data_IF_707759172280
#
_entry.id   IF_707759172280
#
_cell.length_a   1.000
_cell.length_b   1.000
_cell.length_c   1.000
_cell.angle_alpha   90.00
_cell.angle_beta   90.00
_cell.angle_gamma   90.00
#
_symmetry.space_group_name_H-M   'P 1'
#
loop_
_entity.id
_entity.type
_entity.pdbx_description
1 polymer ?
#
# COMPACT_ATOMS: atom_id res chain seq x y z
N UNK A 1 -15.90 41.47 -26.89
CA UNK A 1 -14.28 41.57 -26.71
C UNK A 1 -14.38 40.03 -26.57
N UNK A 2 -13.10 39.46 -27.38
CA UNK A 2 -13.13 37.70 -27.48
C UNK A 2 -12.21 37.81 -25.67
N UNK A 3 -12.60 36.76 -25.00
CA UNK A 3 -11.91 36.22 -23.94
C UNK A 3 -10.25 36.16 -24.23
N UNK A 4 -8.98 36.32 -24.16
CA UNK A 4 -7.74 35.87 -23.97
C UNK A 4 -7.50 34.57 -23.57
N UNK A 5 -6.54 34.27 -24.08
CA UNK A 5 -5.87 32.60 -23.90
C UNK A 5 -4.76 32.77 -22.97
N UNK A 6 -5.34 32.39 -21.43
CA UNK A 6 -4.11 32.71 -20.81
C UNK A 6 -2.94 31.36 -20.41
N UNK A 7 -2.13 31.21 -19.78
CA UNK A 7 -1.41 29.85 -19.89
C UNK A 7 -1.77 28.78 -19.01
N UNK A 8 -3.43 28.93 -18.36
CA UNK A 8 -4.20 28.21 -17.92
C UNK A 8 -4.55 27.19 -18.75
N UNK A 9 -5.23 27.89 -19.81
CA UNK A 9 -5.88 27.63 -20.88
C UNK A 9 -5.39 26.75 -22.15
N UNK A 10 -3.98 27.53 -22.36
CA UNK A 10 -3.06 26.93 -22.67
C UNK A 10 -2.33 25.27 -22.01
N UNK A 11 -2.16 25.49 -20.94
CA UNK A 11 -1.67 24.16 -20.22
C UNK A 11 -3.01 23.17 -20.06
N UNK A 12 -4.31 23.31 -19.89
CA UNK A 12 -5.30 22.41 -20.19
C UNK A 12 -5.53 22.12 -21.40
N UNK A 13 -5.34 22.55 -22.71
CA UNK A 13 -5.60 21.80 -24.08
C UNK A 13 -4.42 21.12 -24.34
N UNK A 14 -3.05 21.58 -23.54
CA UNK A 14 -2.22 20.37 -24.10
C UNK A 14 -2.22 19.14 -23.26
N UNK A 15 -2.45 19.36 -22.08
CA UNK A 15 -2.88 17.77 -20.88
C UNK A 15 -4.30 17.14 -21.87
N UNK A 16 -5.00 18.27 -22.22
CA UNK A 16 -6.06 16.99 -22.93
C UNK A 16 -5.82 16.74 -24.08
N UNK A 17 -5.13 16.93 -24.64
CA UNK A 17 -5.11 16.46 -25.67
C UNK A 17 -3.34 15.22 -25.71
N UNK A 18 -2.79 15.46 -24.76
CA UNK A 18 -2.35 14.44 -24.30
C UNK A 18 -2.94 13.56 -23.69
N UNK A 19 -4.43 13.46 -23.32
CA UNK A 19 -4.89 12.71 -22.67
C UNK A 19 -5.95 12.23 -23.54
N UNK A 20 -6.01 11.99 -24.68
CA UNK A 20 -6.78 11.80 -26.14
C UNK A 20 -7.70 12.42 -26.13
N UNK A 21 -8.04 14.01 -25.61
CA UNK A 21 -8.93 14.47 -25.93
C UNK A 21 -9.08 14.81 -27.63
N UNK A 22 -9.89 15.01 -27.94
CA UNK A 22 -10.35 15.42 -30.11
C UNK A 22 -10.13 16.80 -29.93
N UNK A 23 -9.80 17.24 -31.35
CA UNK A 23 -9.90 18.87 -31.22
C UNK A 23 -11.55 19.14 -31.52
N UNK A 24 -12.45 18.29 -31.39
CA UNK A 24 -13.40 18.79 -31.69
C UNK A 24 -14.52 18.66 -30.38
N UNK A 25 -13.52 17.88 -29.60
CA UNK A 25 -13.82 17.94 -27.97
C UNK A 25 -13.74 18.95 -27.17
N UNK A 26 -12.44 19.35 -27.75
CA UNK A 26 -11.81 20.67 -26.67
C UNK A 26 -12.67 22.20 -27.05
N UNK A 27 -12.80 22.26 -28.64
CA UNK A 27 -13.90 23.23 -29.38
C UNK A 27 -14.66 23.55 -28.56
N UNK A 28 -15.60 22.41 -28.30
CA UNK A 28 -17.09 22.08 -27.53
C UNK A 28 -16.52 23.03 -26.13
N UNK A 29 -15.41 22.32 -25.08
CA UNK A 29 -15.34 22.96 -23.56
C UNK A 29 -15.19 24.24 -24.00
N UNK A 30 -14.22 24.73 -24.93
CA UNK A 30 -14.12 25.87 -25.26
C UNK A 30 -14.72 27.33 -25.81
N UNK A 31 -15.30 26.37 -26.54
CA UNK A 31 -17.07 27.61 -26.34
C UNK A 31 -17.85 27.75 -24.98
N UNK A 32 -18.03 26.57 -24.69
CA UNK A 32 -19.06 27.03 -23.66
C UNK A 32 -18.02 27.76 -21.97
N UNK A 33 -16.95 28.19 -22.68
CA UNK A 33 -16.34 29.39 -21.77
C UNK A 33 -15.81 30.43 -22.24
N UNK A 34 -16.89 30.91 -24.00
CA UNK A 34 -16.21 32.03 -24.15
C UNK A 34 -15.11 32.75 -24.98
N UNK A 35 -14.94 31.58 -25.36
CA UNK A 35 -13.90 31.80 -26.89
C UNK A 35 -14.61 31.44 -27.84
N UNK A 36 -14.10 32.29 -29.02
CA UNK A 36 -15.08 32.00 -30.19
C UNK A 36 -14.11 30.65 -30.88
N UNK A 37 -14.74 30.23 -31.71
CA UNK A 37 -14.63 28.84 -32.60
C UNK A 37 -13.15 29.11 -32.94
N UNK A 38 -12.83 30.09 -34.08
CA UNK A 38 -11.63 30.34 -34.17
C UNK A 38 -10.85 31.27 -33.42
N UNK A 39 -10.53 31.40 -32.74
CA UNK A 39 -9.87 31.79 -31.78
C UNK A 39 -9.33 30.26 -31.06
N UNK A 40 -10.20 29.20 -31.02
CA UNK A 40 -9.98 27.96 -30.14
C UNK A 40 -9.61 27.30 -31.01
N UNK A 41 -9.88 27.22 -32.21
CA UNK A 41 -9.11 26.17 -33.36
C UNK A 41 -8.11 26.82 -34.07
N UNK A 42 -7.57 27.87 -33.59
CA UNK A 42 -6.44 28.67 -33.79
C UNK A 42 -5.24 28.50 -32.63
N UNK A 43 -5.50 27.96 -31.15
CA UNK A 43 -4.87 28.11 -29.93
C UNK A 43 -4.75 25.93 -29.99
N UNK A 44 -5.64 25.81 -30.24
CA UNK A 44 -5.76 24.07 -30.56
C UNK A 44 -4.60 23.70 -31.79
N UNK A 45 -4.64 24.17 -32.67
CA UNK A 45 -4.13 24.09 -33.77
C UNK A 45 -2.15 24.40 -33.57
N UNK A 46 -2.36 25.32 -33.04
CA UNK A 46 -0.83 25.80 -32.36
C UNK A 46 0.02 24.92 -31.32
N UNK A 47 -1.21 24.60 -30.52
CA UNK A 47 -0.60 23.55 -29.52
C UNK A 47 -0.20 22.17 -30.40
N UNK A 48 -1.08 21.60 -31.27
CA UNK A 48 -0.77 20.39 -31.83
C UNK A 48 0.36 20.19 -32.85
N UNK A 49 0.74 22.06 -33.73
CA UNK A 49 2.04 22.07 -34.21
C UNK A 49 3.29 22.26 -33.35
N UNK A 50 3.33 22.40 -32.06
CA UNK A 50 4.12 22.82 -31.43
C UNK A 50 5.36 21.91 -31.00
N UNK A 51 6.78 22.13 -31.15
CA UNK A 51 7.74 20.98 -30.84
C UNK A 51 7.59 20.01 -29.58
N UNK A 52 7.13 21.13 -28.93
CA UNK A 52 6.97 20.98 -27.15
C UNK A 52 5.91 19.65 -27.14
N UNK A 53 4.72 19.99 -27.54
CA UNK A 53 3.78 18.62 -27.41
C UNK A 53 4.09 17.59 -28.20
N UNK A 54 4.73 17.83 -28.95
CA UNK A 54 5.23 16.58 -30.37
C UNK A 54 6.48 15.74 -29.26
N UNK A 55 7.32 16.26 -28.73
CA UNK A 55 7.66 16.13 -27.52
C UNK A 55 7.28 15.66 -26.59
N UNK A 56 6.49 15.90 -25.73
CA UNK A 56 5.44 15.19 -24.58
C UNK A 56 4.57 14.13 -25.26
N UNK A 57 3.78 13.79 -26.49
CA UNK A 57 3.33 13.23 -27.20
C UNK A 57 4.76 11.56 -27.30
N UNK A 58 5.39 11.82 -27.99
CA UNK A 58 6.76 10.99 -28.08
C UNK A 58 7.14 10.41 -26.30
N UNK A 59 7.04 10.81 -25.15
CA UNK A 59 7.20 10.26 -23.77
C UNK A 59 5.97 10.02 -23.46
N UNK A 60 4.73 10.29 -23.57
CA UNK A 60 3.30 9.77 -23.32
C UNK A 60 3.11 8.43 -24.51
N UNK A 61 3.93 8.55 -25.81
CA UNK A 61 3.72 6.79 -26.54
C UNK A 61 4.49 5.69 -25.65
N UNK A 62 6.23 6.31 -25.14
CA UNK A 62 6.73 5.45 -24.52
C UNK A 62 6.12 4.79 -23.36
N UNK A 63 5.59 5.58 -22.54
CA UNK A 63 4.87 5.19 -21.31
C UNK A 63 3.69 4.28 -21.22
N UNK A 64 2.58 4.49 -22.48
CA UNK A 64 1.61 3.63 -23.05
C UNK A 64 2.44 2.45 -23.43
N UNK A 65 3.56 2.49 -23.92
CA UNK A 65 3.95 0.99 -24.89
C UNK A 65 3.99 0.20 -22.81
N UNK A 66 4.94 1.70 -22.50
CA UNK A 66 5.16 0.34 -21.03
C UNK A 66 4.25 0.06 -20.21
N UNK A 67 2.79 0.80 -20.12
CA UNK A 67 1.94 0.49 -19.81
C UNK A 67 1.16 -0.76 -20.17
N UNK A 68 1.18 -1.01 -21.35
CA UNK A 68 0.77 -2.01 -22.37
C UNK A 68 1.24 -3.77 -21.97
N UNK A 69 2.90 -3.23 -21.85
CA UNK A 69 3.63 -4.41 -21.36
C UNK A 69 3.32 -4.95 -19.92
N UNK A 70 2.63 -3.99 -18.98
CA UNK A 70 2.31 -4.25 -17.90
C UNK A 70 0.81 -4.68 -17.49
N UNK A 71 0.21 -4.26 -18.49
CA UNK A 71 -0.86 -5.39 -19.03
C UNK A 71 -1.40 -6.80 -19.40
N UNK A 72 -0.19 -7.10 -20.33
CA UNK A 72 -0.08 -7.70 -20.89
C UNK A 72 0.93 -8.92 -19.48
N UNK A 73 1.47 -8.65 -19.07
CA UNK A 73 2.39 -9.76 -17.81
C UNK A 73 0.95 -9.82 -16.61
N UNK A 74 0.32 -8.82 -16.48
CA UNK A 74 -0.64 -8.57 -15.27
C UNK A 74 -1.70 -10.14 -15.72
N UNK A 75 -2.77 -9.83 -17.27
CA UNK A 75 -3.19 -10.79 -18.03
C UNK A 75 -2.61 -12.20 -17.71
N UNK A 76 -1.38 -12.45 -18.15
CA UNK A 76 -0.56 -13.84 -18.66
C UNK A 76 -0.36 -14.18 -16.82
N UNK A 77 0.05 -13.37 -15.92
CA UNK A 77 -0.33 -14.14 -14.37
C UNK A 77 -1.50 -14.54 -13.87
N UNK A 78 -2.08 -13.70 -14.49
CA UNK A 78 -4.15 -13.98 -13.92
C UNK A 78 -4.32 -15.82 -14.26
N UNK A 79 -3.79 -15.81 -16.07
CA UNK A 79 -4.11 -17.34 -16.52
C UNK A 79 -3.41 -18.58 -15.85
N UNK A 80 -2.64 -18.44 -14.91
CA UNK A 80 -1.94 -19.37 -14.18
C UNK A 80 -2.75 -19.79 -13.64
N UNK A 81 -2.44 -21.17 -13.16
CA UNK A 81 -3.05 -22.09 -12.11
C UNK A 81 -3.69 -21.38 -10.86
N UNK A 82 -4.52 -21.20 -10.35
CA UNK A 82 -4.97 -20.08 -9.08
C UNK A 82 -4.13 -18.94 -9.08
N UNK A 83 -4.40 -18.45 -10.60
CA UNK A 83 -3.86 -17.22 -10.62
C UNK A 83 -4.95 -15.84 -9.40
N UNK A 84 -5.75 -16.07 -9.37
CA UNK A 84 -7.43 -15.71 -8.60
C UNK A 84 -7.51 -16.08 -7.28
N UNK A 85 -6.18 -16.18 -6.68
CA UNK A 85 -6.37 -16.26 -5.03
C UNK A 85 -5.14 -16.33 -4.64
N UNK A 86 -4.72 -15.76 -3.31
CA UNK A 86 -3.26 -16.20 -2.87
C UNK A 86 -3.72 -17.88 -2.29
N UNK A 87 -2.60 -18.67 -2.53
CA UNK A 87 -2.11 -19.75 -2.57
C UNK A 87 -1.61 -20.06 -0.90
N UNK A 88 -2.12 -21.14 -0.57
CA UNK A 88 -1.43 -21.48 0.90
C UNK A 88 -1.15 -22.62 1.14
N UNK A 89 -0.05 -22.62 1.74
CA UNK A 89 1.11 -23.91 1.78
C UNK A 89 2.04 -23.98 3.45
N UNK A 90 1.63 -24.89 3.84
CA UNK A 90 2.31 -25.39 5.57
C UNK A 90 3.74 -25.72 5.18
N UNK A 91 4.32 -24.92 5.90
CA UNK A 91 5.82 -25.27 5.60
C UNK A 91 6.63 -25.32 4.79
N UNK A 92 6.26 -24.38 3.80
CA UNK A 92 6.91 -24.41 2.02
C UNK A 92 8.56 -24.61 2.44
N UNK A 93 9.28 -25.10 1.70
CA UNK A 93 10.75 -25.21 1.82
C UNK A 93 11.23 -24.09 1.01
N UNK A 94 12.33 -23.44 1.93
CA UNK A 94 13.19 -22.30 1.33
C UNK A 94 13.38 -21.80 0.17
N UNK A 95 13.79 -22.50 -0.50
CA UNK A 95 14.31 -22.34 -2.15
C UNK A 95 13.21 -22.60 -2.78
N UNK A 96 12.15 -23.12 -2.60
CA UNK A 96 10.83 -23.33 -3.32
C UNK A 96 9.89 -21.72 -3.15
N UNK A 97 9.66 -21.26 -1.37
CA UNK A 97 9.98 -20.08 -1.40
C UNK A 97 10.71 -18.83 -2.07
N UNK A 98 11.62 -18.67 -2.44
CA UNK A 98 11.98 -18.10 -3.01
C UNK A 98 12.23 -18.12 -4.65
N UNK A 99 12.06 -19.00 -5.09
CA UNK A 99 11.28 -19.45 -6.76
C UNK A 99 10.46 -19.27 -6.92
N UNK A 100 9.57 -19.73 -6.33
CA UNK A 100 7.80 -20.00 -7.06
C UNK A 100 7.44 -18.29 -6.41
N UNK A 101 7.79 -17.58 -5.61
CA UNK A 101 7.44 -16.07 -4.62
C UNK A 101 8.05 -15.07 -4.87
N UNK A 102 9.32 -14.90 -4.10
CA UNK A 102 9.97 -14.15 -3.51
C UNK A 102 10.36 -13.41 -4.86
N UNK A 103 11.18 -14.14 -5.83
CA UNK A 103 11.61 -14.12 -7.28
C UNK A 103 10.91 -13.88 -8.39
N UNK A 104 9.65 -14.33 -8.20
CA UNK A 104 8.54 -14.31 -9.08
C UNK A 104 7.64 -13.06 -8.62
N UNK A 105 7.86 -12.49 -7.75
CA UNK A 105 6.35 -11.24 -7.05
C UNK A 105 5.58 -11.36 -7.17
N UNK A 106 5.67 -12.55 -5.65
CA UNK A 106 3.75 -13.48 -5.79
C UNK A 106 3.45 -13.72 -4.61
N UNK A 107 2.21 -12.96 -3.84
CA UNK A 107 2.24 -12.97 -2.59
C UNK A 107 1.64 -14.68 -2.13
N UNK A 108 2.09 -15.08 -0.89
CA UNK A 108 1.39 -16.51 -0.36
C UNK A 108 1.29 -16.51 1.10
N UNK A 109 0.15 -17.30 1.20
CA UNK A 109 0.56 -17.64 2.96
C UNK A 109 1.39 -18.91 3.47
N UNK A 110 1.98 -18.81 4.43
CA UNK A 110 2.75 -19.88 5.19
C UNK A 110 2.21 -19.96 6.09
N UNK A 111 2.05 -21.11 6.44
CA UNK A 111 1.48 -21.70 8.09
C UNK A 111 2.54 -22.86 8.50
N UNK A 112 2.37 -22.77 9.50
CA UNK A 112 3.61 -23.52 10.53
C UNK A 112 5.08 -23.00 10.31
N UNK A 113 5.26 -21.84 10.25
CA UNK A 113 6.09 -20.96 9.96
C UNK A 113 6.93 -20.33 11.47
N UNK A 114 6.28 -20.16 12.44
CA UNK A 114 6.44 -19.61 13.57
C UNK A 114 5.91 -19.92 14.41
N UNK A 115 4.92 -21.27 14.40
CA UNK A 115 4.34 -22.24 15.43
C UNK A 115 4.81 -22.06 16.89
N UNK A 116 6.60 -22.40 16.88
CA UNK A 116 7.35 -22.33 17.58
C UNK A 116 7.62 -21.61 18.56
N UNK A 117 7.26 -20.15 17.94
CA UNK A 117 7.48 -18.83 18.71
C UNK A 117 6.98 -19.02 20.14
N UNK A 118 7.35 -18.59 21.50
CA UNK A 118 6.86 -18.00 22.73
C UNK A 118 5.63 -17.51 22.18
N UNK A 119 5.66 -16.60 21.84
CA UNK A 119 4.52 -15.28 21.44
C UNK A 119 3.07 -16.04 21.16
N UNK A 120 3.18 -17.22 20.62
CA UNK A 120 1.77 -18.04 19.88
C UNK A 120 0.84 -18.65 21.51
N UNK A 121 2.11 -19.10 22.13
CA UNK A 121 1.15 -19.49 23.52
C UNK A 121 1.54 -18.60 24.99
N UNK A 122 2.32 -17.47 24.64
CA UNK A 122 2.40 -16.68 26.04
C UNK A 122 1.40 -15.02 25.90
N UNK A 123 1.32 -14.76 24.29
CA UNK A 123 1.05 -13.52 24.24
C UNK A 123 -0.35 -13.27 24.60
N UNK A 124 -0.80 -12.52 25.61
CA UNK A 124 -2.29 -12.36 25.71
C UNK A 124 -2.56 -10.83 26.25
N UNK A 125 -3.23 -10.05 26.60
CA UNK A 125 -3.56 -8.69 26.93
C UNK A 125 -3.22 -8.68 28.23
N UNK A 126 -3.64 -9.62 29.21
CA UNK A 126 -2.61 -9.51 30.72
C UNK A 126 -1.20 -9.91 30.42
N UNK A 127 -1.01 -10.81 29.41
CA UNK A 127 0.57 -10.95 29.23
C UNK A 127 1.64 -9.46 29.08
N UNK A 128 0.49 -8.50 28.75
CA UNK A 128 1.44 -7.31 27.75
C UNK A 128 1.18 -6.83 29.35
N UNK A 129 -0.05 -6.35 29.99
CA UNK A 129 -0.13 -5.57 31.64
C UNK A 129 1.18 -6.04 32.33
N UNK A 130 0.90 -7.06 32.13
CA UNK A 130 2.08 -7.75 33.48
C UNK A 130 3.85 -7.47 32.68
N UNK A 131 4.01 -7.69 31.51
CA UNK A 131 5.55 -7.62 30.84
C UNK A 131 5.85 -5.95 30.65
N UNK A 132 5.16 -5.20 30.36
CA UNK A 132 5.11 -4.31 29.47
C UNK A 132 4.72 -3.11 29.78
N UNK A 133 3.38 -3.04 30.58
CA UNK A 133 2.68 -2.09 31.23
C UNK A 133 3.10 -0.73 31.28
N UNK A 134 4.14 -0.90 32.26
CA UNK A 134 4.55 0.40 32.93
C UNK A 134 5.74 1.44 31.29
N UNK A 135 5.74 0.32 30.65
CA UNK A 135 6.70 1.11 29.19
C UNK A 135 5.93 2.12 28.34
N UNK A 136 6.41 3.18 28.44
CA UNK A 136 5.42 3.91 27.74
C UNK A 136 5.97 4.16 25.86
N UNK A 137 4.82 4.29 25.47
CA UNK A 137 4.78 3.70 23.90
C UNK A 137 3.89 5.19 23.24
N UNK A 138 4.30 5.01 21.92
CA UNK A 138 3.70 5.82 21.11
C UNK A 138 2.60 5.05 19.60
N UNK A 139 1.87 6.17 19.93
CA UNK A 139 0.35 5.56 18.88
C UNK A 139 -0.23 6.81 18.40
N UNK A 140 -0.87 6.43 17.66
CA UNK A 140 -1.33 7.07 15.88
C UNK A 140 -2.66 7.30 17.00
N UNK A 141 -3.45 8.53 17.29
CA UNK A 141 -4.88 8.83 17.70
C UNK A 141 -5.66 9.38 16.86
N UNK A 142 -7.17 10.17 16.64
CA UNK A 142 -7.68 10.92 16.25
C UNK A 142 -7.59 10.57 14.45
N UNK A 143 -7.27 9.48 14.07
CA UNK A 143 -7.81 8.97 12.75
C UNK A 143 -8.61 8.95 12.28
N UNK A 144 -9.86 8.66 12.47
CA UNK A 144 -11.19 9.18 12.17
C UNK A 144 -11.82 10.50 11.96
N UNK A 145 -10.71 11.11 11.82
CA UNK A 145 -10.94 13.03 12.03
C UNK A 145 -10.10 13.29 10.60
N UNK A 146 -8.68 12.19 10.72
CA UNK A 146 -8.42 12.66 9.25
C UNK A 146 -8.49 11.61 7.90
N UNK A 147 -9.18 12.03 7.22
CA UNK A 147 -9.07 11.20 5.72
C UNK A 147 -7.70 10.70 5.16
N UNK A 148 -6.85 11.62 5.65
CA UNK A 148 -4.84 11.33 5.20
C UNK A 148 -4.36 11.04 6.51
N UNK A 149 -4.65 10.15 7.52
CA UNK A 149 -4.20 9.57 8.72
C UNK A 149 -2.76 9.30 8.58
N UNK A 150 -2.53 8.48 7.93
CA UNK A 150 -0.98 7.88 7.47
C UNK A 150 0.13 8.59 6.98
N UNK A 151 -0.51 9.12 6.29
CA UNK A 151 -0.23 10.62 5.12
C UNK A 151 0.52 11.69 6.76
N UNK A 152 -0.28 11.73 7.50
CA UNK A 152 -0.61 12.80 9.06
C UNK A 152 -0.03 12.16 9.63
N UNK A 153 0.48 11.48 10.16
CA UNK A 153 0.95 10.40 11.52
C UNK A 153 1.66 11.78 12.04
N UNK A 154 2.53 12.12 11.76
CA UNK A 154 3.49 13.20 12.66
C UNK A 154 1.93 13.70 13.91
N UNK A 155 1.08 14.41 13.31
CA UNK A 155 0.23 14.79 13.60
C UNK A 155 -0.72 14.15 14.77
N UNK A 156 -0.91 13.12 14.19
CA UNK A 156 -1.83 11.92 15.23
C UNK A 156 -0.88 11.07 16.17
N UNK A 157 0.29 11.44 16.54
CA UNK A 157 1.23 10.75 17.19
C UNK A 157 0.93 10.84 19.14
N UNK A 158 0.82 10.04 19.84
CA UNK A 158 0.37 10.25 21.43
C UNK A 158 1.25 9.26 22.38
N UNK A 159 2.20 9.54 22.91
CA UNK A 159 2.39 9.33 24.15
C UNK A 159 1.54 8.63 25.15
N UNK A 160 1.87 7.01 25.43
CA UNK A 160 1.06 6.68 27.11
C UNK A 160 1.46 5.10 27.17
N UNK A 161 0.86 4.91 28.61
CA UNK A 161 1.85 4.11 29.11
C UNK A 161 1.31 2.41 28.54
N UNK A 162 1.66 1.90 28.18
CA UNK A 162 1.15 0.56 27.58
C UNK A 162 0.44 -0.18 27.98
N UNK A 163 0.24 -0.53 29.28
CA UNK A 163 -0.99 -1.22 29.83
C UNK A 163 -2.56 -0.08 29.33
N UNK A 164 -2.40 1.14 29.50
CA UNK A 164 -3.45 1.81 29.38
C UNK A 164 -3.92 1.59 28.10
N UNK A 165 -3.10 1.91 26.95
CA UNK A 165 -3.11 1.04 25.29
C UNK A 165 -3.89 0.06 25.34
N UNK A 166 -2.94 -0.97 26.16
CA UNK A 166 -4.03 -2.74 26.05
C UNK A 166 -5.32 -2.39 26.32
N UNK A 167 -5.83 -1.61 27.72
CA UNK A 167 -7.17 -1.83 28.03
C UNK A 167 -7.92 -1.03 26.78
N UNK A 168 -7.56 0.26 26.43
CA UNK A 168 -8.26 0.90 25.17
C UNK A 168 -8.60 -0.33 24.08
N UNK A 169 -7.77 -0.79 23.81
CA UNK A 169 -7.65 -1.68 22.82
C UNK A 169 -8.73 -3.10 23.02
N UNK A 170 -8.96 -3.55 24.64
CA UNK A 170 -9.49 -4.35 24.88
C UNK A 170 -11.27 -4.38 24.72
N UNK A 171 -11.26 -2.57 25.17
CA UNK A 171 -12.55 -1.96 25.55
C UNK A 171 -12.94 -1.38 24.20
N UNK A 172 -12.45 -0.74 24.09
CA UNK A 172 -12.37 -0.53 22.33
C UNK A 172 -14.01 -0.36 21.47
N UNK A 173 -13.99 -1.47 21.19
CA UNK A 173 -14.90 -2.04 20.46
C UNK A 173 -14.43 -2.21 18.97
N UNK A 174 -15.20 -1.20 17.94
CA UNK A 174 -14.86 -1.37 16.41
C UNK A 174 -14.20 0.38 15.98
N UNK A 175 -12.94 0.46 15.66
CA UNK A 175 -12.83 1.77 15.88
C UNK A 175 -11.33 1.68 14.98
N UNK A 176 -10.86 2.79 14.03
CA UNK A 176 -9.69 3.31 13.63
C UNK A 176 -9.07 4.42 14.15
N UNK A 177 -9.74 4.97 15.44
CA UNK A 177 -9.42 6.71 15.87
C UNK A 177 -8.37 5.75 16.52
N UNK A 178 -7.34 5.11 17.31
CA UNK A 178 -6.05 4.49 17.65
C UNK A 178 -5.67 3.35 17.13
N UNK A 179 -4.61 3.68 17.17
CA UNK A 179 -3.85 2.75 16.14
C UNK A 179 -2.29 2.75 16.58
N UNK A 180 -1.19 1.26 16.87
CA UNK A 180 0.05 1.04 16.86
C UNK A 180 0.57 0.69 15.70
N UNK A 181 1.54 1.52 14.70
CA UNK A 181 1.97 1.15 13.68
C UNK A 181 3.50 1.32 13.35
N UNK A 182 3.74 1.05 11.89
CA UNK A 182 5.38 0.95 11.67
C UNK A 182 5.99 1.79 12.11
N UNK A 183 5.27 3.62 11.80
CA UNK A 183 5.44 4.61 11.79
C UNK A 183 5.73 5.40 13.35
N UNK A 184 5.56 4.65 14.46
CA UNK A 184 5.74 4.24 15.63
C UNK A 184 7.23 3.75 16.34
N UNK A 185 7.92 2.87 15.31
CA UNK A 185 8.65 2.04 15.37
C UNK A 185 9.75 1.50 16.33
N UNK A 186 10.95 3.27 16.00
CA UNK A 186 11.87 3.81 16.46
C UNK A 186 11.77 3.88 17.95
N UNK A 187 10.66 4.41 18.95
CA UNK A 187 10.56 4.04 19.95
C UNK A 187 9.49 3.29 20.32
N UNK A 188 8.96 2.59 19.97
CA UNK A 188 8.35 1.37 20.91
C UNK A 188 8.87 0.84 20.56
N UNK A 189 10.01 0.47 19.79
CA UNK A 189 10.91 -1.00 19.40
C UNK A 189 11.94 -1.16 20.71
N UNK A 190 12.27 -0.23 20.84
CA UNK A 190 12.97 -0.11 22.53
C UNK A 190 11.68 -0.36 23.87
N UNK A 191 10.97 0.33 23.65
CA UNK A 191 10.21 0.25 24.68
C UNK A 191 9.88 -0.90 25.09
N UNK A 192 9.23 -1.83 24.24
CA UNK A 192 8.42 -3.03 24.20
C UNK A 192 9.92 -4.11 23.82
N UNK A 193 11.03 -3.82 24.29
CA UNK A 193 11.74 -4.96 23.04
C UNK A 193 12.25 -6.17 24.31
N UNK A 194 10.83 -6.48 25.12
CA UNK A 194 10.76 -7.58 25.81
C UNK A 194 9.59 -8.29 25.65
N UNK A 195 8.96 -7.59 24.49
CA UNK A 195 8.10 -8.91 23.89
C UNK A 195 9.03 -9.61 22.61
N UNK A 196 10.10 -8.85 21.91
CA UNK A 196 10.52 -9.01 21.00
C UNK A 196 11.33 -10.49 21.50
N UNK A 197 11.89 -10.42 22.83
CA UNK A 197 12.54 -12.07 23.33
C UNK A 197 11.47 -13.14 22.85
N UNK A 198 10.36 -13.10 22.73
CA UNK A 198 9.31 -14.27 22.57
C UNK A 198 8.90 -13.98 20.62
N UNK A 199 10.10 -13.50 20.28
CA UNK A 199 9.58 -13.75 18.36
C UNK A 199 10.92 -14.10 18.20
N UNK A 200 11.16 -15.78 17.94
CA UNK A 200 12.34 -16.80 17.20
C UNK A 200 12.78 -16.06 15.71
N UNK A 201 13.75 -15.95 15.31
CA UNK A 201 13.91 -15.84 13.76
C UNK A 201 13.06 -17.01 13.20
N UNK A 202 12.87 -16.39 12.02
CA UNK A 202 11.66 -17.50 10.92
C UNK A 202 13.11 -18.17 10.03
N UNK A 203 13.90 -18.52 10.55
CA UNK A 203 15.03 -19.04 10.24
C UNK A 203 15.56 -19.71 8.29
N UNK A 204 14.50 -20.10 7.92
CA UNK A 204 14.53 -20.50 6.42
C UNK A 204 14.37 -19.07 5.35
N UNK A 205 13.72 -18.07 5.61
CA UNK A 205 13.38 -17.19 4.98
C UNK A 205 14.40 -16.03 5.30
N UNK A 206 14.25 -15.21 6.69
CA UNK A 206 14.96 -14.19 7.06
C UNK A 206 16.42 -14.40 7.63
N UNK A 207 17.02 -13.30 7.54
CA UNK A 207 18.31 -13.45 8.25
C UNK A 207 18.60 -12.89 8.99
N UNK A 208 18.70 -13.07 10.73
CA UNK A 208 18.63 -13.21 11.95
C UNK A 208 19.88 -11.78 11.83
N UNK A 209 21.01 -11.71 11.02
CA UNK A 209 22.17 -10.64 11.76
C UNK A 209 21.98 -9.52 11.01
N UNK A 210 20.56 -9.32 10.45
CA UNK A 210 20.48 -7.97 9.76
C UNK A 210 20.05 -7.28 10.89
N UNK A 211 20.74 -5.61 11.29
CA UNK A 211 19.95 -5.05 11.79
C UNK A 211 18.90 -4.82 11.50
N UNK A 212 18.18 -4.58 10.59
CA UNK A 212 16.66 -3.81 10.20
C UNK A 212 15.90 -5.39 10.21
N UNK A 213 15.18 -5.69 11.25
CA UNK A 213 14.33 -6.81 11.67
C UNK A 213 12.95 -6.66 11.37
N UNK A 214 12.23 -5.78 12.00
CA UNK A 214 10.86 -5.55 11.75
C UNK A 214 10.20 -4.24 12.13
N UNK A 215 8.66 -4.74 12.16
CA UNK A 215 7.85 -3.49 13.02
C UNK A 215 6.70 -4.31 13.93
N UNK A 216 6.28 -3.96 15.20
CA UNK A 216 5.00 -4.37 15.93
C UNK A 216 4.06 -3.53 15.76
N UNK A 217 2.94 -4.41 15.48
CA UNK A 217 1.88 -3.65 14.85
C UNK A 217 0.51 -3.80 15.91
N UNK A 218 -0.40 -3.32 16.55
CA UNK A 218 -1.09 -3.25 17.46
C UNK A 218 -2.49 -2.64 17.60
N UNK A 219 -4.16 -2.85 17.73
CA UNK A 219 -5.13 -2.32 17.60
C UNK A 219 -6.12 -2.85 17.47
N UNK A 220 -7.16 -2.31 17.86
CA UNK A 220 -8.71 -2.83 18.00
C UNK A 220 -9.03 -3.54 16.62
N UNK A 221 -10.13 -4.02 16.56
CA UNK A 221 -11.47 -4.13 15.51
C UNK A 221 -11.59 -2.63 15.11
N UNK A 222 -11.57 -2.41 13.70
CA UNK A 222 -11.54 -1.92 12.87
C UNK A 222 -11.01 -0.85 12.41
N UNK A 223 -9.38 -0.96 12.67
CA UNK A 223 -8.45 -0.67 12.25
C UNK A 223 -8.24 -0.58 10.51
N UNK A 224 -7.88 0.47 10.21
CA UNK A 224 -7.54 0.63 8.86
C UNK A 224 -6.09 1.01 8.03
N UNK A 225 -5.25 0.48 7.24
CA UNK A 225 -4.35 0.99 6.38
C UNK A 225 -4.86 0.52 5.10
N UNK A 226 -4.94 2.29 4.21
CA UNK A 226 -5.11 2.46 3.15
C UNK A 226 -4.74 1.88 1.78
N UNK A 227 -4.80 2.08 0.32
CA UNK A 227 -4.53 1.02 -0.11
C UNK A 227 -2.94 1.75 -0.29
N UNK A 228 -1.87 1.04 -0.29
CA UNK A 228 -0.38 1.70 -0.88
C UNK A 228 0.27 0.44 -0.72
N UNK A 229 1.47 0.45 -1.39
CA UNK A 229 2.71 -0.33 -1.40
C UNK A 229 3.68 -0.27 -0.61
N UNK A 230 4.82 -0.95 -0.37
CA UNK A 230 5.97 -0.92 0.34
C UNK A 230 7.16 -0.92 -1.22
N UNK A 231 8.06 -0.57 -0.28
CA UNK A 231 9.61 0.12 -1.22
C UNK A 231 10.47 -1.37 -0.81
N UNK A 232 9.83 -2.39 0.18
CA UNK A 232 10.43 -3.59 0.22
C UNK A 232 9.98 -4.89 -0.10
N UNK A 233 10.10 -6.10 0.21
CA UNK A 233 9.05 -6.85 0.33
C UNK A 233 9.22 -6.99 1.70
N UNK A 234 7.75 -7.93 2.46
CA UNK A 234 7.36 -7.70 3.77
C UNK A 234 7.01 -9.15 3.82
N UNK A 235 7.03 -10.22 5.65
CA UNK A 235 6.21 -10.55 5.90
C UNK A 235 5.56 -10.41 6.88
N UNK A 236 4.17 -10.72 6.61
CA UNK A 236 3.40 -10.32 7.82
C UNK A 236 2.91 -11.44 8.80
N UNK A 237 2.90 -12.03 9.92
CA UNK A 237 3.03 -12.40 10.95
C UNK A 237 1.87 -12.47 11.63
N UNK A 238 1.16 -12.98 11.75
CA UNK A 238 -0.47 -12.88 12.53
C UNK A 238 -0.32 -13.25 13.77
N UNK A 239 -0.50 -12.71 14.42
CA UNK A 239 -0.21 -13.65 16.04
C UNK A 239 -1.31 -13.53 16.95
N UNK A 240 -1.97 -12.34 16.81
CA UNK A 240 -3.54 -12.41 17.68
C UNK A 240 -4.22 -11.85 16.72
N UNK A 241 -5.86 -12.27 17.16
CA UNK A 241 -6.53 -11.93 15.94
C UNK A 241 -6.59 -12.10 14.24
N UNK A 242 -7.70 -11.82 13.98
CA UNK A 242 -7.56 -11.40 12.12
C UNK A 242 -7.45 -10.12 11.56
N UNK A 243 -7.35 -10.55 10.30
CA UNK A 243 -7.07 -9.37 9.62
C UNK A 243 -7.72 -9.39 8.23
N UNK A 244 -8.23 -8.83 7.51
CA UNK A 244 -8.74 -8.25 5.96
C UNK A 244 -7.79 -7.86 5.09
N UNK A 245 -7.00 -8.92 4.25
CA UNK A 245 -6.14 -8.06 3.14
C UNK A 245 -6.79 -7.84 2.04
N UNK A 246 -6.99 -6.83 1.46
CA UNK A 246 -7.23 -6.85 -0.47
C UNK A 246 -5.77 -6.79 -0.75
N UNK A 247 -5.52 -7.46 -2.03
CA UNK A 247 -4.52 -7.08 -2.71
C UNK A 247 -4.33 -6.67 -3.93
N UNK A 248 -3.80 -6.27 -4.72
CA UNK A 248 -3.74 -5.78 -6.34
C UNK A 248 -2.37 -6.09 -6.55
N UNK A 249 -1.80 -6.44 -7.58
CA UNK A 249 -0.36 -6.78 -7.96
C UNK A 249 -0.10 -5.32 -8.59
N UNK A 250 1.24 -5.49 -8.27
CA UNK A 250 2.45 -4.46 -8.98
C UNK A 250 2.27 -3.91 -10.34
N UNK A 251 1.51 -5.31 -11.23
CA UNK A 251 1.96 -5.21 -12.72
C UNK A 251 0.72 -4.30 -12.80
N UNK A 252 -0.73 -3.99 -11.75
CA UNK A 252 -1.53 -3.31 -12.37
C UNK A 252 -1.57 -1.88 -11.93
N UNK A 253 -0.42 -1.18 -11.30
CA UNK A 253 -0.30 0.11 -10.75
C UNK A 253 -0.44 0.88 -11.27
N UNK A 254 -0.79 1.14 -12.81
CA UNK A 254 -1.72 1.89 -13.68
C UNK A 254 -2.85 2.08 -13.36
N UNK A 255 -3.31 1.44 -12.84
CA UNK A 255 -4.74 1.70 -12.89
C UNK A 255 -5.27 1.61 -11.29
N UNK A 256 -4.07 1.60 -10.41
CA UNK A 256 -4.31 2.12 -8.98
C UNK A 256 -4.09 3.39 -8.21
N UNK A 257 -4.17 4.18 -9.29
CA UNK A 257 -4.42 6.23 -8.92
C UNK A 257 -3.16 5.50 -7.90
N UNK A 258 -1.91 5.90 -8.34
CA UNK A 258 -0.92 6.39 -6.92
C UNK A 258 -1.03 7.95 -7.11
N UNK A 259 -1.52 8.35 -5.75
CA UNK A 259 -1.57 9.79 -5.29
C UNK A 259 -0.18 10.46 -4.79
N UNK A 260 0.13 10.35 -3.95
CA UNK A 260 1.24 10.58 -3.16
C UNK A 260 1.94 9.14 -2.61
N UNK A 261 3.68 9.60 -3.07
CA UNK A 261 4.34 8.36 -2.39
C UNK A 261 4.07 6.91 -2.90
N UNK A 262 3.90 6.20 -2.18
CA UNK A 262 3.06 5.36 -2.43
C UNK A 262 1.78 4.71 -1.70
N UNK A 263 0.81 5.70 -1.58
CA UNK A 263 -0.47 5.62 -1.66
C UNK A 263 -1.51 5.77 -2.47
N UNK A 264 -2.57 4.98 -2.52
CA UNK A 264 -3.65 5.47 -3.62
C UNK A 264 -4.73 6.32 -3.38
N UNK A 265 -5.23 6.84 -4.55
CA UNK A 265 -6.21 7.54 -4.05
C UNK A 265 -8.02 6.78 -3.86
N UNK A 266 -7.48 5.45 -3.94
CA UNK A 266 -8.86 4.45 -4.19
C UNK A 266 -9.35 3.83 -2.66
N UNK A 267 -10.10 4.42 -1.80
CA UNK A 267 -10.81 3.77 -0.94
C UNK A 267 -10.72 2.22 -1.04
N UNK A 268 -9.77 1.34 -0.08
CA UNK A 268 -9.90 -0.03 -0.28
C UNK A 268 -10.82 -0.69 0.67
N UNK A 269 -11.99 -0.40 1.43
CA UNK A 269 -12.78 -0.54 2.38
C UNK A 269 -14.33 -0.35 1.24
N UNK A 270 -14.06 0.32 0.57
CA UNK A 270 -15.39 0.24 -0.67
C UNK A 270 -14.96 1.19 -1.69
N UNK A 271 -14.63 0.09 -2.60
CA UNK A 271 -14.39 0.12 -4.25
C UNK A 271 -15.34 0.80 -5.03
N UNK A 272 -14.93 2.19 -5.31
CA UNK A 272 -16.19 3.29 -6.77
C UNK A 272 -15.58 2.71 -7.75
N UNK A 273 -15.66 1.91 -8.48
CA UNK A 273 -16.10 1.81 -9.83
C UNK A 273 -15.97 2.62 -10.71
N UNK A 274 -17.28 3.36 -10.51
CA UNK A 274 -17.61 4.80 -11.80
C UNK A 274 -16.44 5.48 -10.89
N UNK A 275 -15.91 5.71 -10.08
CA UNK A 275 -14.76 6.80 -9.96
C UNK A 275 -13.49 6.65 -10.84
N UNK A 276 -12.70 5.04 -10.23
CA UNK A 276 -12.03 4.20 -10.41
C UNK A 276 -12.24 2.95 -11.66
N UNK A 277 -12.72 3.87 -12.76
CA UNK A 277 -12.99 2.94 -13.87
C UNK A 277 -11.75 1.96 -14.03
N UNK A 278 -10.58 2.61 -14.45
CA UNK A 278 -9.66 1.66 -14.47
C UNK A 278 -9.62 0.28 -13.64
N UNK A 279 -10.07 0.15 -12.27
CA UNK A 279 -10.21 -0.73 -11.84
C UNK A 279 -10.85 -1.59 -11.53
N UNK A 280 -12.07 -1.38 -12.96
CA UNK A 280 -13.14 -2.64 -13.61
C UNK A 280 -12.17 -3.60 -14.27
N UNK A 281 -11.01 -3.25 -14.75
CA UNK A 281 -9.87 -4.54 -15.66
C UNK A 281 -9.10 -4.90 -14.59
N UNK A 282 -8.70 -4.68 -13.20
CA UNK A 282 -7.74 -5.17 -12.36
C UNK A 282 -8.49 -6.49 -11.64
N UNK A 283 -7.46 -7.34 -11.07
CA UNK A 283 -8.07 -7.93 -10.07
C UNK A 283 -7.73 -8.07 -9.01
N UNK A 284 -8.75 -8.02 -8.11
CA UNK A 284 -8.26 -7.16 -6.78
C UNK A 284 -8.64 -9.15 -5.96
N UNK A 285 -7.26 -9.62 -5.51
CA UNK A 285 -7.64 -10.52 -4.49
C UNK A 285 -7.52 -10.18 -3.07
N UNK A 286 -8.41 -11.05 -2.57
CA UNK A 286 -8.68 -11.48 -0.63
C UNK A 286 -8.17 -12.38 -0.28
N UNK A 287 -8.04 -11.64 1.09
CA UNK A 287 -7.85 -13.29 1.91
C UNK A 287 -7.99 -12.46 3.58
N UNK A 288 -8.37 -13.18 4.49
CA UNK A 288 -8.08 -13.44 6.10
C UNK A 288 -6.68 -13.82 6.45
N UNK A 289 -5.93 -13.55 6.90
CA UNK A 289 -4.61 -13.88 8.11
C UNK A 289 -5.33 -14.22 9.04
N UNK A 290 -5.53 -14.96 9.83
CA UNK A 290 -5.68 -16.04 10.99
C UNK A 290 -4.43 -16.25 11.61
N UNK A 291 -4.18 -16.36 13.33
CA UNK A 291 -3.31 -16.47 14.33
C UNK A 291 -2.52 -18.03 13.55
N UNK A 292 -0.77 -17.40 13.46
CA UNK A 292 -0.27 -18.70 12.66
C UNK A 292 -0.01 -18.38 11.21
N UNK A 293 -0.51 -17.18 10.37
CA UNK A 293 -0.28 -17.46 8.97
C UNK A 293 0.77 -16.04 9.21
N UNK A 294 1.26 -16.63 7.77
CA UNK A 294 2.91 -15.94 7.79
C UNK A 294 2.23 -15.16 5.86
N UNK A 295 1.99 -14.14 5.99
CA UNK A 295 1.45 -13.50 4.62
C UNK A 295 2.57 -13.19 3.74
N UNK A 296 3.32 -13.09 2.42
CA UNK A 296 4.20 -13.08 2.03
C UNK A 296 3.96 -11.84 1.31
N UNK A 297 4.27 -10.01 1.21
CA UNK A 297 3.71 -9.49 0.59
C UNK A 297 4.87 -8.97 -0.29
N UNK A 298 4.80 -9.32 -1.49
CA UNK A 298 6.09 -8.94 -2.05
C UNK A 298 6.26 -7.53 -2.49
N UNK A 299 7.59 -6.86 -2.95
CA UNK A 299 7.68 -5.63 -2.71
C UNK A 299 6.81 -5.11 -4.40
N UNK A 300 6.09 -3.45 -4.02
CA UNK A 300 5.19 -3.01 -4.88
C UNK A 300 3.49 -3.63 -5.19
N UNK A 301 3.37 -4.49 -4.47
CA UNK A 301 2.17 -5.05 -4.34
C UNK A 301 1.55 -4.15 -3.25
N UNK A 302 -0.13 -3.22 -4.12
CA UNK A 302 -0.72 -2.42 -3.84
C UNK A 302 -2.00 -3.79 -2.41
N UNK A 303 -1.68 -3.38 -1.40
CA UNK A 303 -2.76 -3.82 -0.32
C UNK A 303 -3.15 -2.85 0.77
N UNK A 304 -4.47 -3.11 0.71
CA UNK A 304 -5.15 -2.53 1.84
C UNK A 304 -5.91 -3.75 3.29
N UNK A 305 -5.07 -3.07 4.64
CA UNK A 305 -5.10 -4.00 5.41
C UNK A 305 -6.86 -3.51 6.45
N UNK A 306 -7.21 -4.27 7.15
CA UNK A 306 -8.89 -4.18 7.43
C UNK A 306 -8.58 -4.88 9.12
N UNK A 307 -8.23 -4.38 10.33
CA UNK A 307 -8.27 -4.94 11.27
C UNK A 307 -9.89 -6.07 11.65
N UNK A 308 -9.96 -7.47 11.82
CA UNK A 308 -11.50 -7.38 12.09
C UNK A 308 -11.64 -7.99 13.72
N UNK A 309 -11.07 -8.14 14.20
CA UNK A 309 -10.47 -8.22 15.25
C UNK A 309 -9.73 -7.56 16.26
N UNK A 310 -9.60 -7.01 17.29
CA UNK A 310 -8.19 -6.75 18.18
C UNK A 310 -7.17 -7.52 17.83
N UNK A 311 -5.66 -7.17 17.62
CA UNK A 311 -5.32 -7.81 16.55
C UNK A 311 -3.44 -7.49 17.28
N UNK A 312 -2.76 -8.14 17.00
CA UNK A 312 -1.53 -8.12 16.54
C UNK A 312 -0.66 -9.03 15.39
N UNK A 313 0.17 -8.07 15.24
CA UNK A 313 1.14 -8.46 13.83
C UNK A 313 2.28 -8.17 14.23
N UNK A 314 3.37 -9.20 13.55
CA UNK A 314 4.54 -8.56 13.28
C UNK A 314 4.84 -8.34 11.99
N UNK A 315 6.05 -8.17 11.48
CA UNK A 315 5.98 -7.66 9.94
C UNK A 315 7.52 -8.00 10.01
N UNK A 316 8.33 -8.10 8.63
CA UNK A 316 9.68 -8.12 8.67
C UNK A 316 10.02 -8.12 6.94
N UNK A 317 11.06 -7.61 7.27
CA UNK A 317 12.10 -7.01 6.14
C UNK A 317 13.18 -7.55 5.52
N UNK A 318 13.87 -8.20 7.01
CA UNK A 318 15.39 -8.85 7.11
C UNK A 318 15.02 -10.56 6.29
N UNK A 319 14.88 -10.12 4.62
CA UNK A 319 14.77 -11.38 4.38
C UNK A 319 16.70 -11.85 4.12
N UNK A 320 16.58 -13.34 4.04
CA UNK A 320 18.09 -13.77 3.42
C UNK A 320 18.62 -13.87 1.70
N UNK A 321 17.45 -13.16 1.07
CA UNK A 321 17.81 -12.09 -0.36
C UNK A 321 17.53 -10.96 -0.45
N UNK A 322 18.14 -10.18 -1.10
CA UNK A 322 18.12 -8.90 -1.27
C UNK A 322 16.77 -8.66 -1.04
N UNK A 323 16.44 -7.15 -0.52
CA UNK A 323 15.34 -6.82 -0.24
C UNK A 323 15.71 -5.09 -0.50
N UNK A 324 16.50 -4.23 -0.83
CA UNK A 324 17.29 -2.75 -0.83
C UNK A 324 16.73 -2.50 -2.16
N UNK A 325 15.58 -2.40 -2.63
CA UNK A 325 15.31 -2.06 -4.20
C UNK A 325 14.81 -0.70 -4.14
N UNK A 326 14.84 -0.06 -2.99
CA UNK A 326 14.16 1.74 -2.87
C UNK A 326 15.14 2.06 -3.17
N UNK A 327 16.75 2.13 -3.30
CA UNK A 327 17.69 2.80 -3.87
C UNK A 327 18.05 3.47 -5.03
N UNK A 328 16.85 3.27 -6.01
CA UNK A 328 16.86 3.65 -7.26
C UNK A 328 15.39 4.66 -7.56
N UNK A 329 14.57 4.31 -6.55
CA UNK A 329 13.47 5.07 -6.46
C UNK A 329 13.67 6.66 -6.09
N UNK A 330 13.70 7.29 -6.69
CA UNK A 330 14.35 8.60 -6.51
C UNK A 330 13.26 9.77 -6.88
N UNK A 331 11.99 9.11 -6.72
CA UNK A 331 10.30 10.31 -7.17
C UNK A 331 9.66 10.37 -5.95
N UNK A 332 10.63 10.47 -4.69
CA UNK A 332 9.32 9.94 -4.02
C UNK A 332 8.19 11.25 -3.38
N UNK A 333 8.83 12.77 -3.99
CA UNK A 333 8.12 13.80 -3.80
C UNK A 333 7.37 14.43 -5.05
N UNK A 334 7.55 13.51 -6.67
CA UNK A 334 6.98 13.84 -7.71
C UNK A 334 5.84 12.76 -7.98
N UNK A 335 5.07 13.46 -8.25
CA UNK A 335 3.44 12.64 -8.75
C UNK A 335 3.80 12.35 -10.26
#
# INVERSE_FOLDING_TARGET
>A
MTRPFDDDWRRWIAENLLLDGTPDALLQVLASHGFTPDDAAREIGAALASPYLQGGTRMRDRLRKRDWLLSVQSALTRLRTNGDRIERYACLPRDAFFDRYYFSNRPVILTGAFDDWPARAKWSFDYFRARCGECEVEVQFGRDSDAQYEINQPKHKRTMRFGDYVDLVERGGTTNDFYMTANNTSHNRVALAALWDDVAPIEPYLDPASPDTGFFWFGPAGTKTPFHHDLTNNFMAQVIGRKRVRLVSSLDTPAMYNDLHCYSQVDGSALDYERFQRLKDVQVLECVIEPGDLLFLPIGWWHYVEGLDPSVTMTFINFAAPNDFANTYRTYHAV
#
